data_IF_053477933499
#
_entry.id   IF_053477933499
#
_cell.length_a   1.000
_cell.length_b   1.000
_cell.length_c   1.000
_cell.angle_alpha   90.00
_cell.angle_beta   90.00
_cell.angle_gamma   90.00
#
_symmetry.space_group_name_H-M   'P 1'
#
loop_
_entity.id
_entity.type
_entity.pdbx_description
1 polymer ?
#
# COMPACT_ATOMS: atom_id res chain seq x y z
N UNK A 1 -28.34 -14.93 -3.31
CA UNK A 1 -27.06 -14.65 -2.71
C UNK A 1 -26.20 -14.12 -3.52
N UNK A 2 -25.94 -13.13 -3.41
CA UNK A 2 -24.42 -12.83 -3.98
C UNK A 2 -23.61 -12.29 -3.03
N UNK A 3 -21.85 -12.61 -3.93
CA UNK A 3 -20.59 -12.02 -2.82
C UNK A 3 -20.57 -10.24 -3.50
N UNK A 4 -19.75 -10.13 -2.54
CA UNK A 4 -19.53 -8.17 -2.70
C UNK A 4 -18.38 -9.01 -3.35
N UNK A 5 -18.02 -8.02 -4.46
CA UNK A 5 -16.92 -8.12 -5.15
C UNK A 5 -16.32 -6.67 -4.93
N UNK A 6 -14.68 -6.65 -4.46
CA UNK A 6 -14.26 -5.28 -3.97
C UNK A 6 -13.38 -5.06 -5.51
N UNK A 7 -12.31 -4.19 -5.48
CA UNK A 7 -11.54 -3.78 -6.92
C UNK A 7 -10.19 -4.58 -5.97
N UNK A 8 -9.63 -5.20 -6.41
CA UNK A 8 -8.71 -5.81 -6.14
C UNK A 8 -6.65 -4.40 -6.09
N UNK A 9 -6.26 -5.26 -5.05
CA UNK A 9 -5.16 -4.34 -4.90
C UNK A 9 -3.74 -5.82 -4.14
N UNK A 10 -2.94 -5.50 -4.74
CA UNK A 10 -1.60 -6.01 -4.39
C UNK A 10 -0.71 -5.82 -4.23
N UNK A 11 0.04 -6.39 -3.35
CA UNK A 11 1.32 -6.39 -2.70
C UNK A 11 2.13 -7.45 -2.91
N UNK A 12 3.31 -7.07 -2.88
CA UNK A 12 4.31 -8.71 -3.05
C UNK A 12 4.30 -9.33 -1.40
N UNK A 13 4.63 -10.75 -1.53
CA UNK A 13 4.54 -12.03 -0.33
C UNK A 13 4.75 -11.22 0.48
N UNK A 14 6.38 -10.71 1.02
CA UNK A 14 7.19 -10.20 1.86
C UNK A 14 6.08 -9.55 2.83
N UNK A 15 5.70 -8.41 2.05
CA UNK A 15 4.64 -7.37 3.21
C UNK A 15 3.44 -7.74 3.76
N UNK A 16 2.96 -9.39 3.41
CA UNK A 16 1.78 -9.75 4.06
C UNK A 16 1.61 -9.86 5.44
N UNK A 17 2.58 -10.31 6.14
CA UNK A 17 2.69 -10.35 7.49
C UNK A 17 2.83 -9.21 8.67
N UNK A 18 3.62 -8.37 7.64
CA UNK A 18 3.41 -6.73 8.23
C UNK A 18 1.97 -6.15 8.35
N UNK A 19 1.51 -6.59 6.71
CA UNK A 19 -0.03 -5.85 6.78
C UNK A 19 -0.70 -6.26 7.82
N UNK A 20 -0.69 -7.74 7.95
CA UNK A 20 -1.51 -8.58 8.70
C UNK A 20 -1.46 -8.50 9.90
N UNK A 21 -0.20 -7.68 11.04
CA UNK A 21 0.50 -7.64 12.20
C UNK A 21 0.02 -5.94 12.52
N UNK A 22 -0.33 -5.15 11.59
CA UNK A 22 -0.28 -3.84 11.64
C UNK A 22 0.66 -3.19 11.85
N UNK A 23 1.86 -3.90 11.13
CA UNK A 23 2.92 -3.18 11.02
C UNK A 23 3.30 -2.03 10.13
N UNK A 24 2.34 -2.44 8.91
CA UNK A 24 2.57 -1.76 7.80
C UNK A 24 1.22 -0.85 7.34
N UNK A 25 0.88 0.25 7.30
CA UNK A 25 -0.25 0.66 7.57
C UNK A 25 -0.85 1.87 6.34
N UNK A 26 -0.06 2.12 5.38
CA UNK A 26 0.48 2.70 3.97
C UNK A 26 1.21 2.31 3.05
N UNK A 27 0.91 2.19 1.62
CA UNK A 27 1.71 2.38 0.72
C UNK A 27 1.90 3.32 -0.31
N UNK A 28 2.35 2.96 -0.92
CA UNK A 28 3.20 4.11 -1.84
C UNK A 28 3.26 3.85 -3.38
N UNK A 29 2.20 4.34 -4.02
CA UNK A 29 2.47 3.89 -5.17
C UNK A 29 2.15 5.36 -6.33
N UNK A 30 2.37 5.39 -7.58
CA UNK A 30 2.29 5.80 -8.33
C UNK A 30 0.63 6.05 -8.34
N UNK A 31 0.45 7.00 -10.23
CA UNK A 31 -0.69 7.85 -9.86
C UNK A 31 -1.69 6.78 -10.66
N UNK A 32 -0.86 5.54 -11.61
CA UNK A 32 -1.95 4.81 -11.75
C UNK A 32 -2.91 3.92 -10.63
N UNK A 33 -2.31 4.05 -8.97
CA UNK A 33 -2.78 3.27 -8.06
C UNK A 33 -3.38 4.60 -7.10
N UNK A 34 -3.57 5.79 -7.91
CA UNK A 34 -4.37 6.44 -6.96
C UNK A 34 -5.70 7.10 -7.38
N UNK A 35 -6.21 6.41 -7.75
CA UNK A 35 -7.48 6.14 -7.94
C UNK A 35 -8.75 5.70 -6.84
N UNK A 36 -8.03 5.96 -5.89
CA UNK A 36 -8.96 4.87 -4.90
C UNK A 36 -9.65 5.97 -3.78
N UNK A 37 -10.97 5.89 -3.11
CA UNK A 37 -11.52 7.15 -2.16
C UNK A 37 -11.35 6.76 -0.87
N UNK A 38 -11.14 7.43 -0.22
CA UNK A 38 -10.83 7.31 1.20
C UNK A 38 -12.75 6.41 1.77
N UNK A 39 -12.70 5.09 2.46
CA UNK A 39 -13.85 4.73 2.66
C UNK A 39 -13.98 3.41 1.64
N UNK A 40 -13.08 3.70 0.57
CA UNK A 40 -12.92 2.30 -0.13
C UNK A 40 -12.94 0.85 0.33
N UNK A 41 -13.10 0.10 0.31
CA UNK A 41 -12.54 -1.31 0.05
C UNK A 41 -12.26 -1.88 -0.89
N UNK A 42 -10.75 -2.38 -0.52
CA UNK A 42 -10.03 -3.14 -1.78
C UNK A 42 -9.99 -4.80 -1.10
N UNK A 43 -9.70 -5.72 -1.70
CA UNK A 43 -9.84 -7.10 -1.35
C UNK A 43 -8.11 -7.23 -2.34
N UNK A 44 -7.29 -7.87 -0.54
CA UNK A 44 -5.79 -7.95 -1.22
C UNK A 44 -5.78 -9.49 -1.57
N UNK A 45 -4.43 -8.93 -2.81
CA UNK A 45 -4.14 -10.20 -3.06
C UNK A 45 -2.29 -10.15 -3.42
N UNK A 46 -1.94 -11.61 -3.30
CA UNK A 46 0.08 -11.49 -3.77
C UNK A 46 0.22 -11.52 -4.96
N UNK A 47 1.35 -10.32 -4.95
CA UNK A 47 1.59 -10.54 -6.53
C UNK A 47 3.51 -10.94 -6.51
N UNK A 48 3.72 -11.99 -7.47
CA UNK A 48 2.78 -12.68 -8.52
C UNK A 48 2.07 -13.46 -8.49
N UNK A 49 1.55 -14.34 -6.66
CA UNK A 49 0.76 -15.51 -6.78
C UNK A 49 -0.52 -15.17 -6.90
N UNK A 50 -1.36 -14.13 -6.83
CA UNK A 50 -2.24 -14.17 -6.83
C UNK A 50 -3.27 -14.75 -5.32
N UNK A 51 -2.47 -14.95 -4.41
CA UNK A 51 -3.04 -15.39 -3.43
C UNK A 51 -3.75 -14.34 -2.46
N UNK A 52 -5.67 -14.40 -2.09
CA UNK A 52 -6.09 -13.46 -1.00
C UNK A 52 -5.38 -13.59 -0.04
N UNK A 53 -5.70 -12.39 0.85
CA UNK A 53 -5.11 -12.53 2.47
C UNK A 53 -6.05 -11.34 3.21
N UNK A 54 -6.47 -11.02 2.45
CA UNK A 54 -7.16 -9.67 3.29
C UNK A 54 -8.08 -9.08 2.61
N UNK A 55 -8.78 -8.10 3.31
CA UNK A 55 -9.41 -6.86 2.76
C UNK A 55 -9.26 -5.72 3.69
N UNK A 56 -8.66 -4.23 2.53
CA UNK A 56 -8.45 -3.63 3.67
C UNK A 56 -9.54 -2.23 3.39
N UNK A 57 -9.41 -1.21 4.72
CA UNK A 57 -10.26 0.38 3.79
C UNK A 57 -9.44 1.49 3.63
N UNK A 58 -9.71 2.11 2.45
CA UNK A 58 -8.61 3.11 2.37
C UNK A 58 -9.42 4.49 2.93
N UNK A 59 -8.11 4.69 4.01
CA UNK A 59 -8.47 6.08 4.89
C UNK A 59 -8.44 7.26 4.43
N UNK A 60 -7.14 7.46 3.40
CA UNK A 60 -6.36 8.40 2.82
C UNK A 60 -5.70 8.31 1.53
N UNK A 61 -5.69 8.77 0.79
CA UNK A 61 -5.08 9.14 -0.93
C UNK A 61 -4.15 10.83 -0.81
N UNK A 62 -3.09 10.57 -0.82
CA UNK A 62 -2.20 12.13 -0.47
C UNK A 62 -1.18 11.87 -1.17
N UNK A 63 -0.70 13.41 -2.38
CA UNK A 63 0.51 13.38 -2.82
C UNK A 63 1.68 13.68 -2.22
N UNK A 64 2.61 12.72 -2.61
CA UNK A 64 3.67 13.04 -1.85
C UNK A 64 5.06 13.50 -2.79
N UNK A 65 5.78 13.97 -2.67
CA UNK A 65 7.17 14.23 -3.35
C UNK A 65 8.17 13.58 -2.80
N UNK A 66 9.07 12.63 -3.38
CA UNK A 66 9.71 12.12 -3.06
C UNK A 66 10.82 12.05 -1.89
N UNK A 67 11.52 13.50 -2.37
CA UNK A 67 11.87 14.25 -1.26
C UNK A 67 11.36 14.59 0.49
N UNK A 68 9.87 14.80 0.47
CA UNK A 68 9.29 14.84 1.33
C UNK A 68 9.13 13.64 2.21
N UNK A 69 9.29 12.76 1.79
CA UNK A 69 9.32 10.71 2.17
C UNK A 69 9.99 11.61 3.75
N UNK A 70 9.74 10.56 4.48
CA UNK A 70 10.44 11.18 6.32
C UNK A 70 9.87 9.64 7.27
N UNK A 71 10.74 10.24 8.55
CA UNK A 71 11.28 8.90 9.36
C UNK A 71 9.42 8.50 9.33
N UNK A 72 8.68 9.31 9.42
CA UNK A 72 7.17 8.68 9.53
C UNK A 72 6.76 8.17 8.73
N UNK A 73 7.05 8.11 7.60
CA UNK A 73 6.30 7.12 6.22
C UNK A 73 7.35 5.88 6.58
N UNK A 74 8.37 6.02 6.88
CA UNK A 74 9.81 4.78 7.14
C UNK A 74 8.25 3.83 8.30
N UNK A 75 8.65 4.10 8.99
CA UNK A 75 7.38 3.85 10.74
C UNK A 75 6.56 3.29 9.83
N UNK A 76 5.92 3.94 9.21
CA UNK A 76 4.39 3.34 8.68
C UNK A 76 4.41 2.30 7.56
N UNK A 77 5.84 1.96 7.20
CA UNK A 77 6.05 1.03 6.26
C UNK A 77 6.98 -0.12 6.75
N UNK A 78 6.85 0.09 8.49
CA UNK A 78 8.03 -1.11 9.21
C UNK A 78 9.46 -0.89 8.32
N UNK A 79 9.65 -0.14 7.92
CA UNK A 79 11.27 0.21 7.19
C UNK A 79 11.91 1.10 8.08
N UNK A 80 12.96 1.42 7.86
CA UNK A 80 13.95 2.74 8.14
C UNK A 80 13.95 3.57 6.07
N UNK A 81 14.35 5.01 6.82
CA UNK A 81 13.70 5.76 5.60
C UNK A 81 15.00 5.69 4.80
N UNK A 82 15.84 4.67 4.74
CA UNK A 82 16.77 4.34 3.44
C UNK A 82 16.55 3.33 3.02
N UNK A 83 16.01 2.22 3.49
CA UNK A 83 15.04 1.10 2.68
C UNK A 83 13.77 1.32 2.05
N UNK A 84 12.77 2.88 2.86
CA UNK A 84 11.80 2.73 1.65
C UNK A 84 11.89 3.88 0.66
N UNK A 85 13.18 4.39 0.65
CA UNK A 85 13.71 5.08 -0.31
C UNK A 85 13.91 4.24 -1.79
N UNK A 86 14.79 3.37 -0.83
CA UNK A 86 15.63 2.52 -2.22
C UNK A 86 14.50 1.50 -2.27
N UNK A 87 12.99 1.08 -1.97
CA UNK A 87 12.17 0.32 -2.49
C UNK A 87 11.78 0.93 -3.77
N UNK A 88 11.30 2.35 -3.48
CA UNK A 88 10.91 2.95 -4.07
C UNK A 88 11.26 3.16 -5.50
N UNK A 89 12.73 3.65 -4.90
CA UNK A 89 13.45 3.31 -6.69
C UNK A 89 13.76 2.27 -7.55
N UNK A 90 13.77 1.34 -6.39
CA UNK A 90 13.53 -0.13 -7.27
C UNK A 90 12.35 -0.49 -8.09
N UNK A 91 11.00 -0.53 -7.05
CA UNK A 91 10.16 -0.06 -7.93
C UNK A 91 9.50 0.83 -9.12
N UNK A 92 10.11 1.96 -8.77
CA UNK A 92 9.78 2.82 -9.72
C UNK A 92 11.16 4.03 -10.14
N UNK A 93 11.91 3.30 -11.17
CA UNK A 93 13.25 4.13 -10.76
C UNK A 93 12.94 5.44 -11.73
N UNK A 94 11.83 5.63 -12.36
CA UNK A 94 11.85 7.03 -12.79
C UNK A 94 11.37 8.24 -11.84
N UNK A 95 10.94 7.35 -10.99
CA UNK A 95 10.50 8.35 -9.44
C UNK A 95 8.71 9.90 -10.00
N UNK A 96 8.30 8.65 -10.60
CA UNK A 96 6.84 9.55 -11.00
C UNK A 96 6.33 10.18 -10.00
N UNK A 97 5.23 10.77 -9.86
CA UNK A 97 4.48 11.01 -9.42
C UNK A 97 3.92 10.13 -8.13
N UNK A 98 4.44 10.85 -6.63
CA UNK A 98 4.01 9.12 -5.55
C UNK A 98 2.52 9.95 -4.38
N UNK A 99 2.01 8.72 -4.19
CA UNK A 99 0.60 9.11 -3.45
C UNK A 99 0.98 8.00 -2.29
N UNK A 100 0.71 8.69 -0.95
CA UNK A 100 0.65 7.96 0.32
C UNK A 100 -0.85 7.38 0.23
N UNK A 101 -0.90 6.19 0.31
CA UNK A 101 -2.40 5.50 0.58
C UNK A 101 -2.08 4.96 1.61
N UNK A 102 -3.25 5.54 3.04
CA UNK A 102 -3.12 4.99 3.82
C UNK A 102 -4.41 4.42 4.24
N UNK A 103 -4.37 3.03 4.57
CA UNK A 103 -5.36 2.02 4.98
C UNK A 103 -5.23 1.52 6.49
N UNK A 104 -6.53 0.69 6.36
CA UNK A 104 -6.32 0.03 7.64
C UNK A 104 -7.41 -1.57 7.66
N UNK A 105 -6.46 -2.93 7.71
CA UNK A 105 -7.01 -3.94 7.79
C UNK A 105 -8.23 -4.39 8.66
N UNK A 106 -9.22 -4.85 7.38
CA UNK A 106 -10.40 -5.06 8.30
C UNK A 106 -10.98 -6.32 8.34
N UNK A 107 -10.55 -7.51 7.12
CA UNK A 107 -10.39 -8.52 7.54
C UNK A 107 -9.08 -9.49 6.75
N UNK A 108 -8.57 -10.61 7.41
CA UNK A 108 -7.88 -11.45 7.30
C UNK A 108 -7.99 -12.71 6.85
#
# INVERSE_FOLDING_TARGET
MHSQSYPEFTFFSRFVTDIQAGRKTITIRDESEARWQPGQRLALFTNPEHQPFGTIEVLSVTSVAFDALNDEHARQENMTLAELKQVIRDIYPELPPLYVIEFQLIET
#
